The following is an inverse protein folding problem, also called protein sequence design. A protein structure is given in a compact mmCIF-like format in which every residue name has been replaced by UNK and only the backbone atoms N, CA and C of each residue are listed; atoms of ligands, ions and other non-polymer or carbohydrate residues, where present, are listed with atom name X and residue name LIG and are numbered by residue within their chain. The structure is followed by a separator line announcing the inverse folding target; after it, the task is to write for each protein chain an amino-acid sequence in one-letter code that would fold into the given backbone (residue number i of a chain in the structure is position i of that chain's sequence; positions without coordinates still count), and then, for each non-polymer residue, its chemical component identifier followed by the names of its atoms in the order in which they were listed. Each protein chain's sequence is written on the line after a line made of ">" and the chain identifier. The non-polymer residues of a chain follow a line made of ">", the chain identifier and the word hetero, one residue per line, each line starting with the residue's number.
data_IF_711114479073
#
_entry.id   IF_711114479073
#
_cell.length_a   1.000
_cell.length_b   1.000
_cell.length_c   1.000
_cell.angle_alpha   90.00
_cell.angle_beta   90.00
_cell.angle_gamma   90.00
#
_symmetry.space_group_name_H-M   'P 1'
#
loop_
_entity.id
_entity.type
_entity.pdbx_description
1 polymer ?
#
# COMPACT_ATOMS: atom_id res chain seq x y z
N UNK A 1 -25.21 -18.29 7.96
CA UNK A 1 -23.84 -18.16 7.41
C UNK A 1 -23.74 -17.39 6.69
N UNK A 2 -24.48 -16.17 5.36
CA UNK A 2 -23.94 -15.15 4.72
C UNK A 2 -23.66 -14.12 5.76
N UNK A 3 -23.40 -14.10 7.05
CA UNK A 3 -23.48 -12.48 7.57
C UNK A 3 -21.85 -12.72 8.09
N UNK A 4 -21.36 -14.26 8.59
CA UNK A 4 -20.29 -14.59 8.94
C UNK A 4 -19.39 -14.53 8.03
N UNK A 5 -19.86 -15.01 6.92
CA UNK A 5 -18.85 -15.26 6.01
C UNK A 5 -18.72 -13.72 4.49
N UNK A 6 -19.41 -12.88 4.95
CA UNK A 6 -19.08 -11.13 4.52
C UNK A 6 -18.20 -10.64 5.71
N UNK A 7 -18.41 -10.61 6.76
CA UNK A 7 -17.73 -10.28 8.20
C UNK A 7 -15.87 -10.44 7.96
N UNK A 8 -15.70 -11.75 7.69
CA UNK A 8 -14.63 -12.49 7.78
C UNK A 8 -13.85 -12.04 6.33
N UNK A 9 -14.40 -12.02 5.30
CA UNK A 9 -14.40 -11.47 3.62
C UNK A 9 -13.69 -9.98 3.92
N UNK A 10 -14.17 -8.96 4.98
CA UNK A 10 -13.81 -7.55 5.22
C UNK A 10 -12.38 -7.74 6.30
N UNK A 11 -12.01 -8.86 7.31
CA UNK A 11 -11.55 -8.75 7.95
C UNK A 11 -10.17 -9.16 7.23
N UNK A 12 -10.36 -9.85 6.12
CA UNK A 12 -8.79 -10.56 5.48
C UNK A 12 -8.64 -9.29 4.57
N UNK A 13 -9.43 -8.74 4.17
CA UNK A 13 -8.96 -7.44 2.95
C UNK A 13 -9.01 -5.97 4.00
N UNK A 14 -9.10 -5.78 4.94
CA UNK A 14 -8.87 -5.29 6.29
C UNK A 14 -6.61 -5.52 6.79
N UNK A 15 -6.38 -6.64 6.73
CA UNK A 15 -5.64 -6.91 6.83
C UNK A 15 -4.53 -6.73 5.80
N UNK A 16 -4.83 -7.44 4.45
CA UNK A 16 -4.30 -7.12 3.14
C UNK A 16 -3.91 -5.95 2.80
N UNK A 17 -5.20 -5.00 3.32
CA UNK A 17 -4.66 -2.87 3.12
C UNK A 17 -3.65 -3.14 3.74
N UNK A 18 -3.60 -3.29 5.32
CA UNK A 18 -2.08 -3.33 6.34
C UNK A 18 -0.72 -3.14 5.73
N UNK A 19 -0.92 -4.56 5.44
CA UNK A 19 -0.04 -5.45 4.77
C UNK A 19 0.56 -4.50 3.37
N UNK A 20 -0.03 -4.36 2.58
CA UNK A 20 0.14 -2.73 1.81
C UNK A 20 0.55 -1.81 1.83
N UNK A 21 0.17 -1.44 3.04
CA UNK A 21 0.30 -0.04 3.49
C UNK A 21 1.79 -0.04 4.17
N UNK A 22 2.37 -1.19 4.78
CA UNK A 22 3.38 -1.70 5.51
C UNK A 22 4.31 -1.83 3.91
N UNK A 23 4.27 -2.42 3.27
CA UNK A 23 5.06 -2.08 1.87
C UNK A 23 5.27 -0.80 1.11
N UNK A 24 4.23 -0.18 1.26
CA UNK A 24 4.56 1.04 0.56
C UNK A 24 4.99 1.89 1.40
N UNK A 25 5.45 2.05 3.01
CA UNK A 25 6.43 2.66 3.79
C UNK A 25 7.74 2.07 3.89
N UNK A 26 7.65 0.83 3.73
CA UNK A 26 9.36 -0.11 3.37
C UNK A 26 9.79 0.60 2.12
N UNK A 27 8.97 0.95 0.67
CA UNK A 27 9.29 1.36 -0.43
C UNK A 27 9.44 2.83 -0.41
N UNK A 28 8.99 3.75 0.96
CA UNK A 28 9.12 5.01 0.65
C UNK A 28 10.51 5.16 1.38
N UNK A 29 10.93 4.20 2.53
CA UNK A 29 12.22 4.44 3.19
C UNK A 29 13.71 3.55 2.16
N UNK A 30 12.91 2.95 1.24
CA UNK A 30 14.06 2.66 0.25
C UNK A 30 14.46 3.70 -0.59
N UNK A 31 13.11 4.95 -1.08
CA UNK A 31 13.54 5.97 -1.90
C UNK A 31 14.53 7.39 -1.07
N UNK A 32 13.94 6.94 0.33
CA UNK A 32 15.34 8.33 0.75
C UNK A 32 16.75 7.25 1.00
N UNK A 33 16.99 6.17 1.21
CA UNK A 33 17.79 5.54 1.55
C UNK A 33 18.69 5.74 0.21
N UNK A 34 17.92 5.55 -0.69
CA UNK A 34 18.70 5.86 -2.44
C UNK A 34 18.95 6.85 -2.36
N UNK A 35 18.35 7.99 -1.95
CA UNK A 35 18.58 9.52 -2.22
C UNK A 35 19.43 9.59 -1.63
N UNK A 36 19.83 9.44 0.11
CA UNK A 36 21.01 9.64 0.64
C UNK A 36 21.96 9.23 -0.21
N UNK A 37 22.48 7.98 -0.83
CA UNK A 37 23.12 7.19 -1.67
C UNK A 37 23.82 7.97 -2.60
N UNK A 38 22.89 8.89 -3.44
CA UNK A 38 22.78 9.58 -4.49
C UNK A 38 23.98 11.18 -3.67
N UNK A 39 23.52 11.09 -2.74
CA UNK A 39 23.58 12.89 -2.33
C UNK A 39 25.33 12.78 -1.80
N UNK A 40 25.96 11.00 -0.96
CA UNK A 40 26.96 10.97 -1.14
C UNK A 40 27.89 10.20 -2.05
N UNK A 41 27.25 10.18 -3.17
CA UNK A 41 27.94 9.47 -4.10
C UNK A 41 28.35 10.98 -5.36
N UNK A 42 27.85 11.99 -4.84
CA UNK A 42 27.83 13.26 -5.71
C UNK A 42 28.98 13.80 -4.93
N UNK A 43 28.88 14.05 -3.61
CA UNK A 43 30.64 14.52 -2.63
C UNK A 43 30.81 13.84 -2.74
N UNK A 44 31.17 12.48 -3.57
CA UNK A 44 32.50 11.83 -3.66
C UNK A 44 32.97 12.00 -5.03
N UNK A 45 32.04 12.32 -6.16
CA UNK A 45 32.65 12.62 -7.03
C UNK A 45 33.13 13.92 -7.19
N UNK A 46 32.57 14.96 -6.48
CA UNK A 46 33.03 16.52 -6.70
C UNK A 46 34.58 16.30 -5.89
N UNK A 47 34.74 15.20 -4.93
CA UNK A 47 35.71 15.48 -4.09
C UNK A 47 37.42 14.95 -4.91
N UNK A 48 36.39 13.91 -5.86
CA UNK A 48 37.42 13.36 -6.52
C UNK A 48 38.35 14.23 -7.81
N UNK A 49 37.22 15.26 -8.15
CA UNK A 49 37.43 16.14 -9.65
C UNK A 49 38.55 17.22 -8.30
N UNK A 50 37.57 17.44 -7.43
CA UNK A 50 39.08 18.14 -6.42
C UNK A 50 40.40 18.32 -6.56
N UNK A 51 40.78 16.36 -6.36
CA UNK A 51 42.08 15.40 -5.87
C UNK A 51 42.16 15.90 -7.30
N UNK A 52 41.58 15.42 -8.25
CA UNK A 52 42.25 15.41 -10.01
C UNK A 52 43.12 16.65 -10.17
N UNK A 53 42.44 18.27 -9.87
CA UNK A 53 42.97 19.52 -9.68
C UNK A 53 44.06 19.71 -9.03
N UNK A 54 45.19 18.98 -8.27
CA UNK A 54 46.30 18.83 -7.85
C UNK A 54 47.08 19.34 -8.57
N UNK A 55 47.82 20.20 -8.73
CA UNK A 55 49.03 20.66 -10.29
C UNK A 55 50.29 19.52 -10.01
N UNK A 56 50.82 18.72 -8.83
CA UNK A 56 51.21 17.79 -8.48
C UNK A 56 51.26 16.48 -8.51
N UNK A 57 50.40 15.90 -9.28
CA UNK A 57 49.39 14.98 -9.21
C UNK A 57 50.35 13.77 -10.06
N UNK A 58 51.14 13.06 -9.87
CA UNK A 58 51.81 11.28 -10.69
C UNK A 58 50.63 11.22 -11.69
N UNK A 59 51.35 10.33 -12.93
CA UNK A 59 50.63 10.34 -14.05
C UNK A 59 49.63 8.87 -12.96
N UNK A 60 50.24 8.11 -12.66
CA UNK A 60 49.64 6.90 -11.89
C UNK A 60 48.35 6.95 -11.02
N UNK A 61 48.31 8.38 -10.12
CA UNK A 61 47.52 8.97 -9.34
C UNK A 61 45.95 9.17 -10.20
N UNK A 62 46.49 10.16 -11.76
CA UNK A 62 45.54 10.49 -12.36
C UNK A 62 45.46 9.44 -13.10
N UNK A 63 45.62 7.97 -13.49
CA UNK A 63 44.66 6.78 -14.12
C UNK A 63 44.04 6.22 -12.81
N UNK A 64 44.24 6.34 -11.39
CA UNK A 64 43.87 5.76 -10.54
C UNK A 64 41.94 6.51 -10.20
N UNK A 65 41.95 8.00 -10.13
CA UNK A 65 41.34 8.50 -10.07
C UNK A 65 40.25 8.62 -10.97
N UNK A 66 40.69 8.67 -12.19
CA UNK A 66 40.05 8.60 -13.48
C UNK A 66 39.50 7.47 -13.40
N UNK A 67 39.75 6.28 -13.32
CA UNK A 67 38.86 5.01 -13.13
C UNK A 67 37.89 4.83 -12.02
N UNK A 68 38.23 5.27 -10.97
CA UNK A 68 36.87 5.52 -9.80
C UNK A 68 36.45 6.47 -10.61
N UNK A 69 36.50 7.90 -10.72
CA UNK A 69 35.74 8.85 -11.39
C UNK A 69 34.45 8.26 -11.96
N UNK A 70 35.12 6.99 -13.04
CA UNK A 70 33.77 6.09 -14.31
C UNK A 70 33.00 5.15 -13.37
N UNK A 71 33.71 4.33 -12.47
CA UNK A 71 33.00 3.77 -11.23
C UNK A 71 32.15 4.76 -10.61
N UNK A 72 32.30 5.74 -9.92
CA UNK A 72 31.86 6.57 -9.33
C UNK A 72 30.29 6.68 -10.64
N UNK A 73 30.63 7.11 -11.35
CA UNK A 73 29.24 7.88 -12.58
C UNK A 73 28.86 6.67 -12.84
N UNK A 74 28.88 5.21 -12.97
CA UNK A 74 28.04 3.80 -13.28
C UNK A 74 27.46 3.51 -11.73
N UNK A 75 27.74 3.61 -10.66
CA UNK A 75 27.17 3.70 -9.30
C UNK A 75 26.07 5.01 -8.97
N UNK A 76 26.53 6.08 -10.02
CA UNK A 76 25.55 7.08 -9.55
C UNK A 76 23.81 6.84 -10.86
N UNK A 77 24.68 6.06 -12.06
CA UNK A 77 23.46 5.72 -13.34
C UNK A 77 22.76 4.74 -12.40
N UNK A 78 23.41 3.49 -11.65
CA UNK A 78 22.79 2.50 -11.18
C UNK A 78 21.58 2.71 -10.06
N UNK A 79 22.00 3.80 -9.12
CA UNK A 79 21.21 4.19 -8.51
C UNK A 79 19.68 5.11 -8.25
N UNK A 80 19.86 5.72 -9.74
CA UNK A 80 18.74 6.46 -10.51
C UNK A 80 17.95 5.90 -11.09
N UNK A 81 18.58 4.45 -11.85
CA UNK A 81 17.64 3.78 -12.36
C UNK A 81 17.13 2.71 -11.20
N UNK A 82 17.99 2.14 -9.72
CA UNK A 82 17.02 1.74 -8.64
C UNK A 82 15.93 2.81 -8.22
N UNK A 83 15.93 4.43 -8.28
CA UNK A 83 14.93 5.11 -7.74
C UNK A 83 14.24 4.99 -8.52
N UNK A 84 14.45 5.07 -9.98
CA UNK A 84 12.58 5.26 -10.96
C UNK A 84 12.22 3.88 -10.47
N UNK A 85 13.21 2.33 -10.89
CA UNK A 85 12.19 1.24 -10.13
C UNK A 85 11.37 1.53 -9.18
N UNK A 86 11.86 1.84 -8.11
CA UNK A 86 11.06 2.09 -6.63
C UNK A 86 10.22 3.11 -7.14
N UNK A 87 10.28 4.24 -7.62
CA UNK A 87 9.25 5.29 -7.64
C UNK A 87 7.75 4.73 -8.66
N UNK A 88 8.10 3.86 -9.41
CA UNK A 88 7.15 2.74 -10.17
C UNK A 88 6.59 1.97 -9.45
N UNK A 89 6.91 1.23 -8.44
CA UNK A 89 6.71 0.57 -7.51
C UNK A 89 5.69 0.70 -6.28
N UNK A 90 6.07 2.13 -5.99
CA UNK A 90 5.51 2.98 -5.19
C UNK A 90 3.97 3.40 -5.62
N UNK A 91 4.21 3.92 -6.98
CA UNK A 91 2.88 4.14 -7.70
C UNK A 91 1.64 3.27 -7.93
N UNK A 92 2.21 2.27 -8.77
CA UNK A 92 1.95 0.55 -8.34
C UNK A 92 1.10 0.02 -6.78
N UNK A 93 1.65 0.58 -5.73
CA UNK A 93 1.16 -0.18 -4.56
C UNK A 93 0.22 1.02 -4.02
N UNK A 94 0.39 2.34 -4.51
CA UNK A 94 -0.83 3.71 -4.58
C UNK A 94 -2.11 3.19 -5.21
N UNK A 95 -2.15 2.44 -6.74
CA UNK A 95 -2.90 2.71 -7.50
C UNK A 95 -3.72 0.99 -6.38
N UNK A 96 -2.95 0.02 -6.33
CA UNK A 96 -3.38 -0.99 -5.70
C UNK A 96 -3.82 -0.76 -3.97
N UNK A 97 -3.56 0.11 -3.18
CA UNK A 97 -4.11 0.26 -2.00
C UNK A 97 -5.39 1.10 -2.42
N UNK A 98 -5.62 2.24 -3.43
CA UNK A 98 -7.05 2.79 -3.71
C UNK A 98 -8.16 1.97 -3.97
N UNK A 99 -7.80 0.64 -5.63
CA UNK A 99 -8.65 -0.03 -5.18
C UNK A 99 -8.73 -1.22 -4.18
N UNK A 100 -8.09 -1.72 -3.21
CA UNK A 100 -8.80 -2.34 -2.23
C UNK A 100 -9.33 -1.41 -0.98
N UNK A 101 -9.04 -0.27 -1.14
CA UNK A 101 -10.22 0.58 -0.25
C UNK A 101 -11.22 0.69 -0.87
N UNK A 102 -11.63 0.94 -2.74
CA UNK A 102 -12.48 0.91 -3.01
C UNK A 102 -13.49 -0.25 -2.94
N UNK A 103 -12.95 -1.54 -2.95
CA UNK A 103 -14.07 -2.69 -2.91
C UNK A 103 -14.10 -2.96 -1.40
N UNK A 104 -13.46 -2.57 -0.06
CA UNK A 104 -13.59 -2.39 1.21
C UNK A 104 -14.90 -1.77 1.82
N UNK A 105 -14.63 -0.69 0.62
CA UNK A 105 -16.32 0.23 0.69
C UNK A 105 -17.29 -0.51 0.26
N UNK A 106 -17.16 -1.21 -0.85
CA UNK A 106 -18.53 -2.00 -1.21
C UNK A 106 -18.84 -2.91 -0.52
N UNK A 107 -17.67 -3.65 0.22
CA UNK A 107 -18.15 -4.92 0.92
C UNK A 107 -19.05 -4.05 2.36
N UNK A 108 -18.23 -3.34 2.56
CA UNK A 108 -19.38 -2.71 3.71
C UNK A 108 -21.12 -2.38 3.69
N UNK A 109 -20.73 -1.67 2.43
CA UNK A 109 -22.16 -1.61 1.74
C UNK A 109 -23.46 -2.72 1.95
N UNK A 110 -22.68 -3.58 0.79
CA UNK A 110 -22.93 -5.33 0.76
C UNK A 110 -23.81 -5.80 2.06
N UNK A 111 -22.77 -5.42 3.61
CA UNK A 111 -22.61 -5.81 4.82
C UNK A 111 -23.88 -4.73 5.65
N UNK A 112 -23.71 -3.83 5.36
CA UNK A 112 -25.61 -3.29 5.41
C UNK A 112 -26.73 -3.22 4.48
N UNK A 113 -26.61 -3.74 3.60
CA UNK A 113 -27.50 -3.89 2.86
C UNK A 113 -28.44 -5.45 3.62
N UNK A 114 -26.94 -6.22 3.56
CA UNK A 114 -27.82 -7.68 4.05
C UNK A 114 -28.57 -7.76 5.34
N UNK A 115 -27.50 -6.52 6.18
CA UNK A 115 -27.97 -6.19 7.48
C UNK A 115 -29.82 -5.94 7.56
N UNK A 116 -29.84 -5.04 6.64
CA UNK A 116 -31.09 -4.22 6.59
C UNK A 116 -32.45 -5.88 6.09
N UNK A 117 -32.01 -6.76 5.07
CA UNK A 117 -32.71 -7.57 4.52
C UNK A 117 -32.93 -8.13 5.83
N UNK A 118 -31.83 -8.97 6.67
CA UNK A 118 -32.30 -9.87 7.72
C UNK A 118 -33.25 -9.31 8.71
N UNK A 119 -32.93 -7.76 9.15
CA UNK A 119 -34.05 -7.07 9.87
C UNK A 119 -35.21 -7.27 9.46
N UNK A 120 -35.81 -7.31 8.15
CA UNK A 120 -36.88 -6.77 7.37
C UNK A 120 -37.64 -8.32 7.58
N UNK A 121 -36.63 -9.29 7.38
CA UNK A 121 -37.47 -10.78 7.14
C UNK A 121 -37.77 -10.72 8.92
N UNK A 122 -37.06 -10.99 9.34
CA UNK A 122 -37.61 -11.10 11.10
C UNK A 122 -38.88 -10.08 11.57
N UNK A 123 -38.63 -8.67 11.08
CA UNK A 123 -40.04 -8.35 11.43
C UNK A 123 -41.11 -8.94 10.83
N UNK A 124 -41.47 -9.32 9.62
CA UNK A 124 -42.28 -9.45 9.14
C UNK A 124 -42.79 -11.12 9.38
N UNK A 125 -41.64 -11.39 10.02
CA UNK A 125 -41.80 -12.73 11.08
C UNK A 125 -42.38 -12.86 12.42
N UNK A 126 -41.81 -12.05 13.08
CA UNK A 126 -42.79 -11.32 14.02
C UNK A 126 -44.32 -10.73 14.24
N UNK A 127 -44.25 -9.80 12.88
CA UNK A 127 -45.82 -9.60 12.59
C UNK A 127 -46.80 -10.45 12.58
N UNK A 128 -46.15 -11.49 11.12
CA UNK A 128 -46.92 -12.65 11.05
C UNK A 128 -47.47 -13.60 12.53
N UNK A 129 -46.57 -13.63 13.68
CA UNK A 129 -46.65 -14.74 14.63
C UNK A 129 -47.68 -13.71 15.53
N UNK A 130 -47.83 -11.79 15.73
CA UNK A 130 -48.66 -11.51 16.32
C UNK A 130 -50.05 -11.52 15.84
N UNK A 131 -49.83 -11.42 14.25
CA UNK A 131 -51.33 -11.42 13.56
C UNK A 131 -52.21 -12.61 13.88
N UNK A 132 -51.88 -13.63 13.90
CA UNK A 132 -51.91 -15.60 13.90
C UNK A 132 -52.25 -15.42 15.22
N UNK A 133 -51.78 -14.86 16.57
CA UNK A 133 -52.19 -14.56 17.95
C UNK A 133 -53.22 -14.21 17.66
N UNK A 134 -53.41 -12.60 17.38
CA UNK A 134 -54.89 -12.18 17.47
C UNK A 134 -56.08 -12.73 16.86
N UNK A 135 -55.95 -13.15 15.73
CA UNK A 135 -57.28 -14.15 15.05
C UNK A 135 -57.81 -15.63 15.85
N UNK A 136 -56.69 -15.78 16.78
CA UNK A 136 -56.97 -17.26 17.55
C UNK A 136 -57.64 -16.49 19.12
N UNK A 137 -57.63 -14.91 19.36
CA UNK A 137 -58.00 -14.46 20.40
C UNK A 137 -59.26 -14.06 19.88
N UNK A 138 -59.37 -13.42 18.51
CA UNK A 138 -60.60 -13.22 18.01
C UNK A 138 -61.50 -13.95 18.14
N UNK A 139 -61.02 -15.03 17.60
CA UNK A 139 -61.95 -16.86 17.35
C UNK A 139 -62.50 -17.19 18.88
N UNK A 140 -61.89 -16.81 19.87
CA UNK A 140 -62.52 -17.59 21.33
C UNK A 140 -63.30 -16.44 21.47
N UNK A 141 -63.43 -15.05 21.44
CA UNK A 141 -64.65 -14.19 21.67
C UNK A 141 -65.95 -14.22 21.18
N UNK A 142 -65.97 -15.08 20.19
CA UNK A 142 -67.47 -15.98 19.99
C UNK A 142 -67.75 -16.91 20.44
#
# INVERSE_FOLDING_TARGET
>A
MTKFRLSRIIDVKEKLIEDKERELEEAINTIDDITMALDATEKDVEKTYNELAIPSLSGGDFSVLKDYLSYLNDRKQRLIDEKDLTQQRIEQLRINLINLMKELKMLEILRSKAAKVVKRTENRRIQKNLDSMALRIGERRI
#
